data_IF_479396611424
#
_entry.id   IF_479396611424
#
_cell.length_a   1.000
_cell.length_b   1.000
_cell.length_c   1.000
_cell.angle_alpha   90.00
_cell.angle_beta   90.00
_cell.angle_gamma   90.00
#
_symmetry.space_group_name_H-M   'P 1'
#
loop_
_entity.id
_entity.type
_entity.pdbx_description
1 polymer ?
#
# COMPACT_ATOMS: atom_id res chain seq x y z
N UNK A 1 17.31 -0.93 27.15
CA UNK A 1 16.32 -0.47 26.69
C UNK A 1 16.78 0.23 25.33
N UNK A 2 18.59 0.07 25.09
CA UNK A 2 18.94 0.90 23.85
C UNK A 2 18.88 -0.14 22.39
N UNK A 3 18.99 -1.69 23.20
CA UNK A 3 18.99 -2.77 21.98
C UNK A 3 17.68 -3.20 21.42
N UNK A 4 16.34 -3.03 21.62
CA UNK A 4 15.18 -2.73 21.43
C UNK A 4 15.00 -1.60 21.05
N UNK A 5 15.15 -0.31 21.11
CA UNK A 5 15.12 0.99 20.10
C UNK A 5 16.42 0.82 18.64
N UNK A 6 16.80 0.26 18.69
CA UNK A 6 17.96 -0.22 17.43
C UNK A 6 17.47 -1.01 16.81
N UNK A 7 16.49 -2.09 17.11
CA UNK A 7 15.75 -3.03 16.33
C UNK A 7 14.55 -2.24 15.82
N UNK A 8 13.72 -1.86 16.83
CA UNK A 8 12.77 -0.54 16.38
C UNK A 8 12.94 0.28 14.96
N UNK A 9 13.94 0.90 15.08
CA UNK A 9 14.66 1.90 14.24
C UNK A 9 14.94 0.97 12.77
N UNK A 10 15.02 -0.19 12.88
CA UNK A 10 15.32 -0.75 11.69
C UNK A 10 14.01 -1.53 10.90
N UNK A 11 13.67 -1.89 11.78
CA UNK A 11 12.06 -2.23 10.85
C UNK A 11 11.47 -0.98 10.38
N UNK A 12 11.13 0.25 10.82
CA UNK A 12 11.01 1.16 10.55
C UNK A 12 11.86 1.62 9.20
N UNK A 13 12.91 1.77 9.12
CA UNK A 13 14.06 1.86 7.90
C UNK A 13 13.47 0.92 6.75
N UNK A 14 13.28 -0.78 7.29
CA UNK A 14 13.02 -1.94 6.38
C UNK A 14 11.67 -0.77 5.58
N UNK A 15 10.49 -0.76 6.55
CA UNK A 15 9.19 -0.19 6.03
C UNK A 15 9.23 1.05 5.48
N UNK A 16 10.02 1.98 5.51
CA UNK A 16 10.19 3.08 4.81
C UNK A 16 11.43 3.15 3.83
N UNK A 17 11.92 2.39 2.89
CA UNK A 17 12.46 1.71 2.33
C UNK A 17 11.57 1.20 1.38
N UNK A 18 10.56 0.38 1.51
CA UNK A 18 9.29 -0.56 1.32
C UNK A 18 8.42 0.71 0.63
N UNK A 19 8.19 1.69 1.26
CA UNK A 19 6.75 2.59 1.11
C UNK A 19 7.84 3.14 -0.32
N UNK A 20 9.18 3.66 0.02
CA UNK A 20 10.07 4.41 -1.08
C UNK A 20 9.88 3.79 -2.53
N UNK A 21 10.11 2.68 -2.45
CA UNK A 21 10.73 1.82 -3.81
C UNK A 21 9.06 1.64 -4.24
N UNK A 22 7.62 0.96 -3.21
CA UNK A 22 6.00 1.01 -3.88
C UNK A 22 6.03 2.36 -4.53
N UNK A 23 5.95 3.32 -3.91
CA UNK A 23 5.55 4.71 -4.49
C UNK A 23 6.15 4.84 -5.48
N UNK A 24 7.53 4.88 -5.88
CA UNK A 24 8.07 5.30 -7.47
C UNK A 24 8.10 4.59 -8.07
N UNK A 25 7.53 3.05 -7.85
CA UNK A 25 7.50 2.24 -8.95
C UNK A 25 5.59 2.11 -9.26
N UNK A 26 5.21 1.45 -8.91
CA UNK A 26 3.69 0.92 -8.34
C UNK A 26 2.95 2.13 -8.85
N UNK A 27 2.76 3.13 -7.65
CA UNK A 27 1.97 4.10 -7.54
C UNK A 27 2.40 5.23 -8.95
N UNK A 28 3.25 5.53 -9.00
CA UNK A 28 3.58 6.50 -10.34
C UNK A 28 3.68 5.79 -11.31
N UNK A 29 3.31 4.29 -11.57
CA UNK A 29 3.37 3.91 -12.94
C UNK A 29 1.93 3.55 -13.06
N UNK A 30 1.07 3.77 -12.38
CA UNK A 30 -0.49 3.14 -12.21
C UNK A 30 -0.66 5.14 -12.64
N UNK A 31 -0.44 5.84 -12.27
CA UNK A 31 -0.63 7.49 -12.57
C UNK A 31 -0.42 7.44 -13.97
N UNK A 32 0.82 7.45 -14.30
CA UNK A 32 1.54 7.47 -15.88
C UNK A 32 0.58 6.13 -16.81
N UNK A 33 -0.13 5.55 -16.14
CA UNK A 33 -0.75 4.22 -16.90
C UNK A 33 -2.24 4.86 -17.09
N UNK A 34 -2.74 5.35 -16.01
CA UNK A 34 -4.22 5.80 -16.14
C UNK A 34 -4.55 7.04 -16.94
N UNK A 35 -3.30 8.21 -16.94
CA UNK A 35 -2.70 9.14 -17.91
C UNK A 35 -2.79 8.74 -19.24
N UNK A 36 -1.86 7.74 -19.45
CA UNK A 36 -1.70 7.38 -20.39
C UNK A 36 -3.02 7.04 -21.49
N UNK A 37 -3.85 6.44 -20.72
CA UNK A 37 -5.53 5.47 -21.24
C UNK A 37 -5.93 6.80 -21.44
N UNK A 38 -6.35 8.04 -20.46
CA UNK A 38 -7.46 9.06 -20.93
C UNK A 38 -7.09 10.02 -22.02
N UNK A 39 -5.78 10.19 -21.71
CA UNK A 39 -4.84 11.14 -22.95
C UNK A 39 -4.92 9.77 -24.39
N UNK A 40 -4.96 9.33 -24.25
CA UNK A 40 -4.45 8.20 -25.86
C UNK A 40 -2.82 8.37 -25.90
N UNK A 41 -2.56 8.21 -25.00
CA UNK A 41 -0.91 8.50 -25.05
C UNK A 41 -0.50 6.72 -24.91
N UNK A 42 -0.35 6.02 -26.05
CA UNK A 42 0.33 4.85 -25.59
C UNK A 42 1.81 5.01 -24.86
N UNK A 43 2.70 5.65 -25.18
CA UNK A 43 3.67 5.71 -24.55
C UNK A 43 3.51 5.57 -22.95
N UNK A 44 3.26 6.38 -22.44
CA UNK A 44 2.45 6.57 -21.04
C UNK A 44 2.10 5.48 -20.43
N UNK A 45 1.05 4.99 -21.11
CA UNK A 45 1.18 3.95 -20.69
C UNK A 45 1.65 2.33 -20.70
N UNK A 46 2.50 2.46 -21.75
CA UNK A 46 3.74 1.38 -21.59
C UNK A 46 4.56 1.57 -20.52
N UNK A 47 4.74 3.07 -20.66
CA UNK A 47 6.11 3.54 -19.37
C UNK A 47 5.70 2.92 -17.65
N UNK A 48 4.24 3.31 -17.50
CA UNK A 48 3.02 3.59 -16.52
C UNK A 48 3.23 1.53 -16.39
N UNK A 49 3.14 1.06 -17.09
CA UNK A 49 3.25 -0.97 -17.14
C UNK A 49 4.33 -1.29 -16.75
N UNK A 50 5.55 -1.08 -17.43
CA UNK A 50 6.48 -0.84 -17.05
C UNK A 50 6.75 -0.43 -16.00
N UNK A 51 6.86 0.45 -15.17
CA UNK A 51 7.55 0.76 -13.92
C UNK A 51 6.91 -0.02 -13.14
N UNK A 52 5.04 -0.41 -13.10
CA UNK A 52 4.30 -1.43 -12.12
C UNK A 52 4.72 -2.87 -12.25
N UNK A 53 4.92 -3.63 -13.45
CA UNK A 53 6.08 -4.74 -13.17
C UNK A 53 7.50 -4.78 -12.56
N UNK A 54 8.11 -3.40 -12.13
CA UNK A 54 9.61 -3.38 -11.94
C UNK A 54 9.34 -2.66 -10.32
N UNK A 55 8.41 -2.87 -9.58
CA UNK A 55 7.34 -2.35 -8.19
C UNK A 55 8.47 -3.75 -7.63
N UNK A 56 8.88 -5.17 -7.29
CA UNK A 56 9.49 -5.95 -6.60
C UNK A 56 11.35 -5.05 -6.54
N UNK A 57 12.04 -5.49 -8.00
CA UNK A 57 12.80 -4.56 -7.98
C UNK A 57 13.48 -3.05 -7.19
N UNK A 58 12.73 -2.22 -7.42
CA UNK A 58 12.34 -1.07 -6.55
C UNK A 58 12.04 -1.28 -5.00
N UNK A 59 11.19 -2.00 -4.79
CA UNK A 59 11.11 -1.90 -3.39
C UNK A 59 12.48 -2.92 -3.10
N UNK A 60 12.85 -3.94 -3.74
CA UNK A 60 14.22 -4.37 -2.95
C UNK A 60 15.40 -3.52 -2.91
N UNK A 61 15.80 -2.56 -4.05
CA UNK A 61 16.63 -1.43 -4.06
C UNK A 61 16.20 -0.44 -2.63
N UNK A 62 15.23 -0.14 -2.61
CA UNK A 62 14.91 0.97 -1.72
C UNK A 62 15.30 0.19 -0.59
N UNK A 63 14.52 -1.25 -0.50
CA UNK A 63 15.18 -1.45 1.67
C UNK A 63 16.82 -1.35 1.63
N UNK A 64 17.50 -2.12 0.64
CA UNK A 64 18.33 -2.68 0.57
C UNK A 64 19.92 -0.87 0.66
N UNK A 65 18.62 0.01 0.08
CA UNK A 65 19.62 1.81 0.66
C UNK A 65 19.05 1.92 1.98
N UNK A 66 18.01 1.76 2.57
CA UNK A 66 17.69 2.37 3.89
C UNK A 66 18.39 1.38 4.77
N UNK A 67 18.83 0.13 4.04
CA UNK A 67 19.80 -0.55 5.55
C UNK A 67 21.31 -0.21 5.59
N UNK A 68 21.62 0.62 4.33
CA UNK A 68 22.72 0.89 4.23
C UNK A 68 23.67 -0.41 3.85
N UNK A 69 22.95 -1.40 2.64
CA UNK A 69 23.74 -2.28 2.49
C UNK A 69 25.15 -1.99 0.87
N UNK A 70 26.04 -2.63 1.23
CA UNK A 70 27.10 -2.31 0.10
C UNK A 70 26.42 -2.52 -1.52
N UNK A 71 27.00 -1.43 -2.25
CA UNK A 71 26.33 -1.41 -3.52
C UNK A 71 26.16 -2.82 -4.26
N UNK A 72 27.03 -3.85 -4.26
CA UNK A 72 26.81 -4.85 -5.19
C UNK A 72 25.47 -6.00 -4.38
N UNK A 73 25.19 -5.62 -2.91
CA UNK A 73 23.65 -6.03 -2.97
C UNK A 73 22.89 -4.83 -2.93
N UNK A 74 23.00 -3.86 -3.33
CA UNK A 74 21.78 -3.36 -3.85
C UNK A 74 21.36 -3.91 -5.28
N UNK A 75 22.15 -3.81 -6.15
CA UNK A 75 22.01 -4.41 -7.41
C UNK A 75 21.97 -5.69 -7.37
N UNK A 76 22.32 -6.82 -6.33
CA UNK A 76 21.74 -8.16 -6.84
C UNK A 76 20.47 -7.87 -5.83
N UNK A 77 20.46 -7.24 -5.10
CA UNK A 77 18.65 -7.27 -4.82
C UNK A 77 17.50 -6.98 -5.70
N UNK A 78 17.85 -6.23 -6.87
CA UNK A 78 16.70 -6.21 -8.06
C UNK A 78 15.95 -7.19 -8.47
N UNK A 79 16.80 -8.73 -8.52
CA UNK A 79 16.48 -9.87 -8.57
C UNK A 79 15.88 -10.43 -8.04
N UNK A 80 16.33 -10.09 -6.79
CA UNK A 80 15.81 -10.61 -5.58
C UNK A 80 14.32 -10.28 -5.12
N UNK A 81 13.97 -8.81 -5.31
CA UNK A 81 12.51 -8.46 -5.24
C UNK A 81 11.48 -8.50 -6.38
N UNK A 82 12.04 -9.03 -7.43
CA UNK A 82 11.63 -9.65 -8.94
C UNK A 82 10.81 -11.11 -8.87
N UNK A 83 11.73 -11.88 -8.12
CA UNK A 83 11.62 -13.33 -7.47
C UNK A 83 10.13 -13.02 -6.67
N UNK A 84 11.14 -12.38 -5.44
CA UNK A 84 9.70 -12.06 -4.09
C UNK A 84 8.61 -11.75 -4.36
N UNK A 85 8.49 -10.78 -5.10
CA UNK A 85 7.04 -10.67 -5.94
C UNK A 85 6.67 -11.19 -6.69
N UNK A 86 7.01 -12.45 -7.25
CA UNK A 86 6.36 -13.28 -8.06
C UNK A 86 6.08 -12.54 -9.51
N UNK A 87 6.91 -11.78 -9.63
CA UNK A 87 6.72 -10.34 -10.94
C UNK A 87 7.07 -11.31 -12.17
N UNK A 88 7.20 -12.61 -12.24
CA UNK A 88 7.67 -13.36 -13.33
C UNK A 88 7.30 -15.08 -13.14
N UNK A 89 6.42 -15.09 -12.51
CA UNK A 89 6.08 -16.50 -11.60
C UNK A 89 5.03 -17.22 -12.80
N UNK A 90 4.33 -16.12 -13.93
CA UNK A 90 3.66 -17.14 -14.93
C UNK A 90 4.02 -16.26 -16.29
N UNK A 91 3.14 -16.64 -17.53
CA UNK A 91 3.66 -16.48 -18.85
C UNK A 91 3.71 -14.87 -19.12
N UNK A 92 3.64 -14.15 -18.42
CA UNK A 92 3.49 -12.22 -18.45
C UNK A 92 3.88 -12.02 -17.57
N UNK A 93 4.57 -10.83 -17.66
CA UNK A 93 5.14 -10.13 -16.44
C UNK A 93 4.17 -9.41 -15.50
N UNK A 94 3.76 -9.90 -14.25
CA UNK A 94 2.48 -8.68 -13.79
C UNK A 94 3.72 -8.51 -12.44
N UNK A 95 2.92 -7.11 -11.71
CA UNK A 95 3.82 -6.54 -10.73
C UNK A 95 3.57 -7.15 -9.13
N UNK A 96 2.96 -7.90 -9.16
CA UNK A 96 3.39 -9.41 -7.67
C UNK A 96 2.74 -8.56 -7.23
N UNK A 97 3.70 -9.46 -5.35
CA UNK A 97 3.25 -9.03 -4.17
C UNK A 97 4.13 -8.20 -3.56
N UNK A 98 3.58 -7.14 -3.07
CA UNK A 98 4.95 -6.33 -2.36
C UNK A 98 5.29 -6.78 -1.00
N UNK A 99 4.69 -7.47 -0.50
CA UNK A 99 5.61 -8.14 0.96
C UNK A 99 6.35 -9.39 0.36
N UNK A 100 6.27 -9.86 -0.55
CA UNK A 100 7.18 -10.90 -0.75
C UNK A 100 8.46 -10.26 -1.03
N UNK A 101 8.53 -9.03 -2.21
CA UNK A 101 9.35 -8.55 -2.59
C UNK A 101 10.55 -7.73 -1.22
N UNK A 102 9.69 -7.42 -0.23
CA UNK A 102 10.20 -6.55 0.85
C UNK A 102 11.05 -8.21 1.69
N UNK A 103 9.97 -9.29 2.04
CA UNK A 103 10.92 -10.18 2.86
C UNK A 103 12.09 -11.02 1.86
N UNK A 104 11.92 -11.15 1.28
CA UNK A 104 12.85 -11.99 0.01
C UNK A 104 14.11 -10.56 -0.06
N UNK A 105 14.20 -9.17 -0.31
CA UNK A 105 15.16 -8.56 -0.59
C UNK A 105 16.05 -7.69 1.04
N UNK A 106 14.66 -8.26 2.00
CA UNK A 106 15.72 -8.36 3.15
C UNK A 106 16.76 -9.24 3.64
N UNK A 107 15.79 -10.09 3.39
CA UNK A 107 16.96 -11.73 3.59
C UNK A 107 18.37 -11.89 2.81
N UNK A 108 17.78 -11.20 1.47
CA UNK A 108 19.26 -11.79 0.54
C UNK A 108 19.88 -10.20 0.63
N UNK A 109 19.40 -9.43 1.12
CA UNK A 109 20.58 -7.80 1.69
C UNK A 109 21.53 -8.11 2.97
N UNK A 110 20.74 -8.79 3.99
CA UNK A 110 21.31 -9.07 4.98
C UNK A 110 22.34 -10.56 4.88
N UNK A 111 22.07 -11.26 3.93
CA UNK A 111 23.30 -12.79 3.58
C UNK A 111 24.28 -12.11 3.12
N UNK A 112 24.03 -11.00 1.86
CA UNK A 112 25.41 -10.04 1.01
C UNK A 112 26.07 -9.18 2.34
N UNK A 113 25.50 -8.90 3.30
CA UNK A 113 26.19 -7.82 4.30
C UNK A 113 26.85 -9.27 5.23
N UNK A 114 26.11 -9.62 5.85
CA UNK A 114 27.06 -10.65 6.13
C UNK A 114 28.21 -11.31 5.78
N UNK A 115 28.34 -11.83 4.15
CA UNK A 115 29.25 -12.30 4.10
C UNK A 115 30.44 -10.78 3.31
N UNK A 116 30.25 -9.56 3.06
CA UNK A 116 31.25 -8.57 3.09
C UNK A 116 31.99 -8.30 3.82
N UNK A 117 33.30 -8.44 3.13
CA UNK A 117 35.18 -8.22 3.49
C UNK A 117 35.45 -10.00 4.27
N UNK A 118 34.80 -10.93 4.28
CA UNK A 118 35.18 -12.08 4.50
C UNK A 118 36.23 -12.85 3.59
N UNK A 119 35.88 -12.74 2.53
CA UNK A 119 36.43 -13.48 1.17
C UNK A 119 37.78 -12.90 1.10
N UNK A 120 38.32 -11.54 1.67
CA UNK A 120 39.47 -10.76 1.31
C UNK A 120 39.40 -9.99 0.15
N UNK A 121 40.14 -9.30 -0.02
CA UNK A 121 40.22 -8.16 -0.89
C UNK A 121 39.69 -8.94 -2.47
N UNK A 122 38.69 -8.43 -3.29
CA UNK A 122 38.15 -8.96 -4.71
C UNK A 122 37.58 -10.32 -4.54
N UNK A 123 37.55 -11.22 -3.77
CA UNK A 123 36.32 -11.97 -3.67
C UNK A 123 34.82 -11.51 -3.35
N UNK A 124 34.45 -10.38 -2.64
CA UNK A 124 33.80 -9.43 -2.70
C UNK A 124 32.38 -9.05 -3.58
N UNK A 125 33.40 -9.38 -4.48
CA UNK A 125 32.25 -8.93 -6.42
C UNK A 125 31.73 -9.90 -6.31
N UNK A 126 32.27 -11.25 -6.38
CA UNK A 126 32.04 -12.56 -6.35
C UNK A 126 30.68 -12.54 -5.19
N UNK A 127 31.05 -12.55 -4.30
CA UNK A 127 30.30 -13.47 -2.67
C UNK A 127 29.11 -12.89 -2.68
N UNK A 128 29.41 -11.31 -2.46
CA UNK A 128 28.16 -10.55 -2.15
C UNK A 128 26.79 -10.82 -3.11
N UNK A 129 26.87 -10.58 -4.56
CA UNK A 129 26.34 -11.01 -5.08
C UNK A 129 25.45 -12.42 -5.10
N UNK A 130 26.34 -12.93 -4.91
CA UNK A 130 25.99 -15.02 -4.60
C UNK A 130 24.92 -14.80 -3.38
N UNK A 131 25.88 -14.36 -2.36
CA UNK A 131 24.85 -14.47 -1.05
C UNK A 131 23.75 -13.91 -0.68
N UNK A 132 23.50 -12.75 -1.68
CA UNK A 132 22.18 -11.88 -1.89
C UNK A 132 20.92 -12.74 -2.40
N UNK A 133 21.59 -12.65 -3.82
CA UNK A 133 20.76 -13.43 -4.62
C UNK A 133 20.08 -14.65 -4.40
N UNK A 134 21.41 -15.79 -3.63
CA UNK A 134 21.07 -16.96 -2.98
C UNK A 134 19.78 -17.24 -2.08
N UNK A 135 20.41 -16.02 -0.77
CA UNK A 135 20.04 -16.02 0.41
C UNK A 135 18.52 -15.45 0.13
N UNK A 136 17.96 -14.49 -0.87
CA UNK A 136 17.24 -14.17 -0.89
C UNK A 136 16.02 -14.93 -1.92
N UNK A 137 16.33 -15.37 -2.78
CA UNK A 137 15.74 -16.54 -3.48
C UNK A 137 15.31 -17.40 -2.73
N UNK A 138 16.13 -17.95 -1.86
CA UNK A 138 15.45 -19.18 -1.06
C UNK A 138 14.76 -18.59 -0.02
N UNK A 139 14.97 -17.18 0.74
CA UNK A 139 13.63 -16.82 0.97
C UNK A 139 12.55 -16.48 0.32
N UNK A 140 12.76 -15.82 -0.78
CA UNK A 140 11.53 -15.81 -1.69
C UNK A 140 10.61 -17.14 -1.88
N UNK A 141 11.22 -18.76 -1.80
CA UNK A 141 10.48 -19.75 -2.12
C UNK A 141 10.19 -20.51 -0.79
N UNK A 142 10.73 -20.30 0.33
CA UNK A 142 10.21 -20.55 1.61
C UNK A 142 9.52 -19.74 2.32
N UNK A 143 9.13 -18.59 2.18
CA UNK A 143 7.90 -17.40 2.53
C UNK A 143 7.00 -17.48 1.85
N UNK A 144 7.27 -17.88 0.47
CA UNK A 144 5.45 -17.69 -0.53
C UNK A 144 4.43 -18.34 0.13
N UNK A 145 4.45 -19.68 0.51
CA UNK A 145 3.82 -20.41 0.97
C UNK A 145 2.68 -19.57 2.06
N UNK A 146 3.51 -19.25 2.84
CA UNK A 146 3.27 -18.61 4.28
C UNK A 146 2.16 -16.74 4.08
N UNK A 147 2.81 -16.43 2.60
CA UNK A 147 2.27 -14.83 2.36
C UNK A 147 1.49 -15.20 2.03
N UNK A 148 1.08 -16.07 1.18
CA UNK A 148 -0.01 -16.93 0.63
C UNK A 148 -1.18 -17.15 1.45
N UNK A 149 -0.98 -17.95 2.57
CA UNK A 149 -2.28 -18.05 3.28
C UNK A 149 -2.07 -16.97 4.33
N UNK A 150 -1.77 -15.92 4.69
CA UNK A 150 -1.75 -14.77 4.97
C UNK A 150 -2.72 -13.81 4.08
N UNK A 151 -2.93 -13.94 3.21
CA UNK A 151 -3.28 -13.08 1.77
C UNK A 151 -4.75 -13.90 1.59
N UNK A 152 -5.05 -15.38 2.18
CA UNK A 152 -5.90 -15.78 1.85
C UNK A 152 -6.93 -15.94 3.09
N UNK A 153 -6.54 -15.91 3.85
CA UNK A 153 -6.95 -15.45 5.61
C UNK A 153 -7.53 -14.24 5.30
N UNK A 154 -6.94 -13.39 5.05
CA UNK A 154 -7.50 -11.85 4.72
C UNK A 154 -8.37 -11.81 4.02
N UNK A 155 -8.56 -12.62 2.35
CA UNK A 155 -9.43 -12.75 2.13
C UNK A 155 -10.72 -13.06 2.27
N UNK A 156 -10.32 -14.36 3.22
CA UNK A 156 -11.36 -15.09 3.56
C UNK A 156 -12.74 -14.14 4.76
N UNK A 157 -11.34 -13.42 5.62
CA UNK A 157 -12.07 -12.32 6.37
C UNK A 157 -12.98 -11.44 5.63
N UNK A 158 -12.74 -10.52 4.40
CA UNK A 158 -13.56 -9.74 3.73
C UNK A 158 -14.33 -9.99 3.25
N UNK A 159 -14.21 -11.44 2.34
CA UNK A 159 -15.48 -12.36 1.96
C UNK A 159 -16.28 -12.48 2.71
N UNK A 160 -16.19 -13.17 4.38
CA UNK A 160 -17.19 -13.24 5.22
C UNK A 160 -18.04 -11.51 5.32
N UNK A 161 -17.34 -10.39 5.46
CA UNK A 161 -17.93 -9.29 5.12
C UNK A 161 -19.09 -9.20 4.32
N UNK A 162 -19.05 -9.23 3.45
CA UNK A 162 -19.32 -9.49 1.77
C UNK A 162 -20.97 -9.85 1.89
N UNK A 163 -20.78 -11.22 2.63
CA UNK A 163 -22.29 -11.60 2.87
C UNK A 163 -23.45 -11.11 4.02
N UNK A 164 -23.15 -9.84 4.41
CA UNK A 164 -24.03 -9.30 5.34
C UNK A 164 -24.99 -8.29 5.13
N UNK A 165 -25.84 -8.08 6.45
CA UNK A 165 -26.93 -7.04 5.56
C UNK A 165 -26.00 -5.73 5.37
N UNK A 166 -26.56 -4.88 4.66
CA UNK A 166 -25.89 -3.74 3.82
C UNK A 166 -24.99 -2.56 5.00
N UNK A 167 -25.87 -2.42 5.93
CA UNK A 167 -24.88 -1.27 6.69
C UNK A 167 -24.41 -2.35 7.17
N UNK A 168 -23.58 -3.67 8.70
CA UNK A 168 -22.94 -4.06 8.52
C UNK A 168 -21.50 -4.49 7.91
N UNK A 169 -22.05 -5.00 6.50
CA UNK A 169 -21.30 -5.41 5.39
C UNK A 169 -20.63 -3.91 5.02
N UNK A 170 -21.46 -2.29 5.30
CA UNK A 170 -20.43 -1.11 4.40
C UNK A 170 -19.69 -0.87 5.41
N UNK A 171 -20.07 -1.17 7.04
CA UNK A 171 -18.94 -0.69 8.27
C UNK A 171 -17.84 -1.86 7.92
N UNK A 172 -18.15 -3.22 7.92
CA UNK A 172 -16.80 -4.11 7.96
C UNK A 172 -16.20 -3.91 7.07
N UNK A 173 -16.34 -4.01 5.51
CA UNK A 173 -15.79 -4.05 4.04
C UNK A 173 -14.86 -2.45 4.12
N UNK A 174 -15.84 -1.70 4.12
CA UNK A 174 -15.00 -0.30 4.28
C UNK A 174 -13.78 -0.10 5.41
N UNK A 175 -13.98 -0.43 6.42
CA UNK A 175 -13.05 -0.60 7.44
C UNK A 175 -11.74 -1.46 7.12
N UNK A 176 -12.06 -2.86 7.06
CA UNK A 176 -11.12 -3.86 6.64
C UNK A 176 -10.45 -3.52 5.24
N UNK A 177 -10.87 -3.07 4.44
CA UNK A 177 -10.19 -2.69 2.93
C UNK A 177 -9.92 -1.19 2.91
N UNK A 178 -10.07 -0.62 3.37
CA UNK A 178 -9.54 0.89 3.74
C UNK A 178 -8.01 0.05 4.58
N UNK A 179 -8.16 -0.50 5.64
CA UNK A 179 -6.88 -0.81 6.63
C UNK A 179 -6.12 -1.41 5.55
N UNK A 180 -6.31 -2.53 4.72
CA UNK A 180 -5.78 -2.93 4.35
C UNK A 180 -4.74 -2.32 3.01
N UNK A 181 -5.75 -1.03 2.29
CA UNK A 181 -5.10 -0.71 1.57
C UNK A 181 -3.97 0.19 1.84
N UNK A 182 -3.69 0.54 3.35
CA UNK A 182 -3.03 1.35 4.39
C UNK A 182 -1.68 0.67 4.58
N UNK A 183 -1.78 -0.70 4.64
CA UNK A 183 -0.86 -1.92 4.99
C UNK A 183 -0.16 -2.15 3.49
N UNK A 184 0.83 -2.61 3.89
CA UNK A 184 1.70 -3.32 2.59
C UNK A 184 1.13 -4.59 2.03
N UNK A 185 -0.09 -4.23 2.01
CA UNK A 185 -0.52 -5.27 1.10
C UNK A 185 -1.34 -5.33 -0.06
N UNK A 186 -1.36 -5.82 -1.48
CA UNK A 186 -1.70 -5.88 -2.19
C UNK A 186 -3.68 -5.76 -2.45
N UNK A 187 -4.22 -4.59 -2.08
CA UNK A 187 -5.58 -4.69 -1.82
C UNK A 187 -6.33 -4.90 -3.38
N UNK A 188 -5.56 -4.08 -3.95
CA UNK A 188 -6.10 -4.33 -5.57
C UNK A 188 -6.44 -5.67 -6.36
N UNK A 189 -5.23 -6.58 -5.60
CA UNK A 189 -4.96 -8.13 -6.00
C UNK A 189 -6.02 -8.91 -5.52
N UNK A 190 -6.62 -8.21 -3.58
CA UNK A 190 -7.27 -9.02 -2.95
C UNK A 190 -8.62 -8.79 -3.35
N UNK A 191 -8.69 -7.75 -3.70
CA UNK A 191 -10.63 -7.22 -4.35
C UNK A 191 -10.73 -7.81 -5.82
N UNK A 192 -9.58 -8.02 -6.73
CA UNK A 192 -10.12 -8.31 -7.92
C UNK A 192 -9.74 -10.70 -7.90
N UNK A 193 -9.32 -10.87 -6.72
CA UNK A 193 -9.09 -12.35 -6.18
C UNK A 193 -10.42 -13.08 -5.67
N UNK A 194 -11.29 -11.86 -5.05
CA UNK A 194 -12.65 -11.93 -4.38
C UNK A 194 -13.66 -11.69 -5.29
N UNK A 195 -13.46 -10.87 -6.25
CA UNK A 195 -14.42 -11.21 -7.20
C UNK A 195 -15.24 -9.56 -6.46
N UNK A 196 -14.76 -8.40 -5.87
CA UNK A 196 -15.56 -8.12 -5.11
C UNK A 196 -16.55 -6.63 -6.26
N UNK A 197 -17.83 -6.59 -5.63
CA UNK A 197 -18.60 -6.46 -6.71
C UNK A 197 -19.58 -5.34 -6.39
N UNK A 198 -20.65 -4.57 -7.11
CA UNK A 198 -21.45 -4.08 -6.29
C UNK A 198 -21.30 -3.09 -5.23
N UNK A 199 -22.35 -2.99 -4.24
CA UNK A 199 -22.37 -2.37 -3.21
C UNK A 199 -20.87 -3.16 -2.08
N UNK A 200 -20.79 -3.78 -1.93
CA UNK A 200 -19.86 -4.37 -1.22
C UNK A 200 -17.90 -3.72 -1.65
N UNK A 201 -17.94 -3.26 -3.28
CA UNK A 201 -17.11 -2.69 -3.97
C UNK A 201 -17.05 -1.36 -3.40
N UNK A 202 -18.25 -0.84 -3.57
CA UNK A 202 -18.64 0.49 -3.36
C UNK A 202 -18.22 1.18 -2.29
N UNK A 203 -18.12 0.30 -0.63
CA UNK A 203 -18.29 0.48 0.25
C UNK A 203 -16.64 0.63 0.43
N UNK A 204 -16.33 -0.79 0.04
CA UNK A 204 -14.83 -0.77 -0.14
C UNK A 204 -13.86 0.37 -0.73
N UNK A 205 -14.41 0.80 -1.51
CA UNK A 205 -13.84 2.27 -2.54
C UNK A 205 -13.65 2.73 -1.51
N UNK A 206 -15.11 3.50 -0.75
CA UNK A 206 -15.21 4.47 0.19
C UNK A 206 -14.53 4.39 1.22
N UNK A 207 -14.28 3.47 1.88
CA UNK A 207 -12.90 3.27 3.24
C UNK A 207 -11.94 3.17 2.45
N UNK A 208 -11.69 2.67 0.96
CA UNK A 208 -10.13 3.21 1.02
C UNK A 208 -9.74 4.74 0.77
N UNK A 209 -10.63 4.92 -0.13
CA UNK A 209 -11.17 6.95 -0.15
C UNK A 209 -10.56 7.46 1.24
N UNK A 210 -11.27 6.86 1.87
CA UNK A 210 -11.03 7.98 3.46
C UNK A 210 -9.97 7.47 4.58
N UNK A 211 -9.32 6.48 4.27
CA UNK A 211 -8.00 5.96 4.75
C UNK A 211 -6.72 7.23 3.47
N UNK A 212 -7.21 7.10 2.30
CA UNK A 212 -5.75 7.74 1.48
C UNK A 212 -6.04 9.71 1.79
N UNK A 213 -7.68 9.70 1.40
CA UNK A 213 -7.54 11.62 1.80
C UNK A 213 -7.83 12.01 2.98
N UNK A 214 -8.36 10.69 4.26
CA UNK A 214 -7.61 11.61 5.83
C UNK A 214 -6.58 11.70 5.91
N UNK A 215 -5.71 10.25 5.78
CA UNK A 215 -4.36 10.77 6.44
C UNK A 215 -3.61 11.86 5.24
N UNK A 216 -4.16 12.28 4.27
CA UNK A 216 -3.40 13.35 3.25
C UNK A 216 -3.72 14.80 4.08
N UNK A 217 -5.30 14.92 4.46
CA UNK A 217 -5.86 16.00 5.33
C UNK A 217 -4.65 16.76 6.83
N UNK A 218 -5.00 15.49 7.35
CA UNK A 218 -4.06 15.42 8.66
C UNK A 218 -2.63 15.53 8.35
N UNK A 219 -2.24 15.15 7.55
CA UNK A 219 -0.42 15.70 7.52
C UNK A 219 -0.09 16.79 6.28
N UNK A 220 -1.56 17.38 6.42
CA UNK A 220 -1.23 19.02 5.32
C UNK A 220 -0.18 19.76 5.58
N UNK A 221 -0.50 20.34 7.35
CA UNK A 221 0.40 21.02 7.90
C UNK A 221 2.15 20.77 8.05
N UNK A 222 2.18 19.33 8.12
CA UNK A 222 3.62 19.03 8.16
C UNK A 222 4.38 18.81 6.99
N UNK A 223 3.34 18.49 5.57
CA UNK A 223 4.15 17.78 4.32
C UNK A 223 3.83 18.82 3.05
N UNK A 224 2.80 19.59 3.39
CA UNK A 224 1.94 20.67 2.29
C UNK A 224 1.29 19.57 1.19
N UNK A 225 1.16 20.86 -0.16
CA UNK A 225 0.46 19.98 -1.00
C UNK A 225 0.66 18.65 -1.53
N UNK A 226 2.18 18.48 -1.57
CA UNK A 226 2.84 17.47 -2.40
C UNK A 226 2.65 16.44 -0.99
N UNK A 227 2.15 16.10 0.04
CA UNK A 227 2.18 15.52 0.87
C UNK A 227 0.67 14.79 0.64
N UNK A 228 -0.19 16.13 0.50
CA UNK A 228 -1.44 15.95 -0.25
C UNK A 228 -2.25 15.17 -1.04
N UNK A 229 -1.27 15.46 -2.25
CA UNK A 229 -0.88 14.49 -3.36
C UNK A 229 -0.39 13.28 -3.56
N UNK A 230 0.78 13.28 -2.77
CA UNK A 230 1.27 11.82 -2.60
C UNK A 230 0.26 10.78 -1.61
N UNK A 231 -0.21 11.20 -0.79
CA UNK A 231 -1.11 10.02 0.26
C UNK A 231 -2.94 10.26 -0.30
N UNK A 232 -3.20 11.30 -1.26
CA UNK A 232 -4.54 11.46 -1.75
C UNK A 232 -4.76 10.92 -2.55
N UNK A 233 -3.56 11.15 -3.73
CA UNK A 233 -4.06 10.10 -5.01
C UNK A 233 -2.57 9.13 -5.44
N UNK A 234 -1.71 9.33 -4.50
CA UNK A 234 -0.75 7.97 -4.69
C UNK A 234 -1.38 6.96 -3.59
N UNK A 235 -1.17 6.93 -2.20
CA UNK A 235 -0.88 6.01 -1.36
C UNK A 235 -0.93 6.16 0.14
N UNK A 236 -2.04 5.66 1.26
CA UNK A 236 -1.56 5.84 2.15
C UNK A 236 -0.70 4.91 3.03
N UNK A 237 -0.01 3.74 2.39
CA UNK A 237 1.04 2.64 2.73
C UNK A 237 2.17 3.79 3.33
N UNK A 238 2.42 5.11 2.48
CA UNK A 238 3.64 6.21 3.14
C UNK A 238 3.37 6.50 5.10
N UNK A 239 2.41 6.13 5.31
CA UNK A 239 1.84 6.31 6.83
C UNK A 239 2.39 5.32 7.62
N UNK A 240 2.98 4.17 6.90
CA UNK A 240 2.72 3.10 7.71
C UNK A 240 3.92 2.83 9.15
N UNK A 241 5.07 3.53 8.58
CA UNK A 241 6.40 4.08 9.44
C UNK A 241 5.65 4.73 10.65
N UNK A 242 4.71 5.35 10.51
CA UNK A 242 4.28 6.63 11.22
C UNK A 242 3.55 5.76 12.00
N UNK A 243 2.41 4.91 11.79
CA UNK A 243 1.72 4.26 12.20
C UNK A 243 2.27 3.18 13.18
N UNK A 244 3.24 2.58 12.82
CA UNK A 244 4.21 1.59 14.07
C UNK A 244 4.73 2.74 15.40
N UNK A 245 5.14 3.91 14.89
CA UNK A 245 5.71 4.75 15.69
C UNK A 245 4.46 4.89 17.01
N UNK A 246 3.14 5.98 15.82
CA UNK A 246 2.10 5.45 17.22
C UNK A 246 0.67 5.42 16.50
N UNK A 247 0.25 3.99 16.86
CA UNK A 247 -0.89 3.70 15.93
C UNK A 247 -2.09 4.55 16.41
N UNK A 248 -2.20 5.23 17.01
CA UNK A 248 -3.36 6.47 17.13
C UNK A 248 -3.73 7.26 15.77
N UNK A 249 -2.31 7.67 14.91
CA UNK A 249 -2.61 8.11 14.05
C UNK A 249 -3.77 7.48 13.00
N UNK A 250 -3.80 6.43 12.70
CA UNK A 250 -4.88 5.80 12.21
C UNK A 250 -6.08 5.06 12.58
N UNK A 251 -6.22 6.22 13.69
CA UNK A 251 -7.65 5.71 14.46
C UNK A 251 -8.97 6.71 13.28
N UNK A 252 -8.31 8.56 12.87
CA UNK A 252 -9.57 8.85 12.55
C UNK A 252 -9.83 8.71 11.11
N UNK A 253 -8.88 8.39 10.18
CA UNK A 253 -9.43 7.95 9.18
C UNK A 253 -9.99 6.38 8.81
N UNK A 254 -9.99 5.90 10.07
CA UNK A 254 -10.28 4.69 10.09
C UNK A 254 -12.09 4.60 10.47
N UNK A 255 -12.27 5.36 11.63
CA UNK A 255 -13.54 5.83 12.17
C UNK A 255 -14.51 6.65 10.91
N UNK A 256 -13.83 7.45 10.24
CA UNK A 256 -14.34 7.93 8.99
C UNK A 256 -14.82 7.01 8.38
N UNK A 257 -14.18 5.72 7.83
CA UNK A 257 -14.18 4.94 6.96
C UNK A 257 -15.66 3.66 6.96
N UNK A 258 -15.63 3.54 9.08
CA UNK A 258 -16.72 2.92 9.50
C UNK A 258 -17.91 3.80 9.37
N UNK A 259 -18.03 5.21 9.57
CA UNK A 259 -19.44 6.04 8.79
C UNK A 259 -19.94 5.86 7.66
N UNK A 260 -18.30 6.53 6.83
CA UNK A 260 -18.82 6.51 5.46
C UNK A 260 -19.13 5.10 4.81
N UNK A 261 -18.49 4.32 5.26
CA UNK A 261 -19.08 2.54 4.79
C UNK A 261 -20.81 2.15 4.41
N UNK A 262 -21.68 2.62 5.53
CA UNK A 262 -23.30 2.30 5.56
C UNK A 262 -23.80 4.23 4.92
N UNK A 263 -23.41 5.25 4.77
CA UNK A 263 -23.87 5.96 4.24
C UNK A 263 -23.49 5.36 2.72
N UNK A 264 -22.54 4.99 2.51
CA UNK A 264 -22.39 4.63 1.03
C UNK A 264 -23.40 3.59 0.00
N UNK A 265 -23.16 1.93 1.25
CA UNK A 265 -24.32 1.30 0.84
C UNK A 265 -26.30 1.51 1.33
N UNK A 266 -26.33 2.61 2.09
CA UNK A 266 -27.55 2.65 2.37
C UNK A 266 -27.98 3.60 1.44
N UNK A 267 -27.40 5.02 1.74
CA UNK A 267 -28.20 6.54 1.57
C UNK A 267 -28.09 6.36 -0.38
N UNK A 268 -26.25 6.52 -0.81
CA UNK A 268 -25.88 6.72 -1.89
C UNK A 268 -26.10 5.81 -2.73
N UNK A 269 -26.57 3.98 -2.11
CA UNK A 269 -26.53 2.66 -3.31
C UNK A 269 -24.63 2.74 -4.24
N UNK A 270 -23.50 3.31 -3.30
CA UNK A 270 -22.56 2.99 -4.48
C UNK A 270 -22.03 2.17 -4.92
N UNK A 271 -22.15 1.69 -6.30
CA UNK A 271 -21.62 0.08 -6.84
C UNK A 271 -20.41 1.11 -7.35
N UNK A 272 -19.41 -0.12 -7.44
CA UNK A 272 -18.05 -0.61 -8.48
C UNK A 272 -17.55 -1.38 -8.97
N UNK A 273 -16.50 -1.72 -9.40
CA UNK A 273 -16.02 -3.04 -10.03
C UNK A 273 -15.07 -3.55 -8.80
N UNK A 274 -14.42 -4.45 -9.30
CA UNK A 274 -13.52 -5.64 -8.75
C UNK A 274 -11.78 -4.68 -8.84
N UNK A 275 -11.57 -3.81 -9.63
CA UNK A 275 -10.29 -2.96 -10.08
C UNK A 275 -10.02 -1.75 -9.23
N UNK A 276 -11.96 -1.17 -9.25
CA UNK A 276 -12.08 -0.34 -8.14
C UNK A 276 -11.85 -0.44 -6.72
N UNK A 277 -12.21 -1.08 -6.55
CA UNK A 277 -12.74 -1.64 -5.08
C UNK A 277 -11.57 -1.45 -4.33
N UNK A 278 -10.25 -2.02 -4.69
CA UNK A 278 -9.38 -2.01 -3.55
C UNK A 278 -8.24 -0.76 -4.01
N UNK A 279 -8.57 0.27 -4.69
CA UNK A 279 -7.67 1.55 -4.88
C UNK A 279 -8.01 2.61 -4.28
N UNK A 280 -9.49 3.02 -3.96
CA UNK A 280 -9.45 4.17 -3.25
C UNK A 280 -9.19 5.49 -4.15
N UNK A 281 -8.36 6.44 -3.91
CA UNK A 281 -8.27 7.44 -4.70
C UNK A 281 -7.21 6.95 -5.05
N UNK A 282 -6.89 5.90 -5.09
CA UNK A 282 -4.62 5.96 -5.52
C UNK A 282 -5.55 6.01 -7.57
N UNK A 283 -4.58 7.18 -8.06
CA UNK A 283 -4.86 7.15 -9.21
C UNK A 283 -5.92 7.60 -10.11
N UNK A 284 -6.91 7.93 -9.03
CA UNK A 284 -8.30 8.18 -9.52
C UNK A 284 -8.95 6.91 -9.78
N UNK A 285 -8.38 6.05 -9.79
CA UNK A 285 -9.10 4.19 -10.14
C UNK A 285 -10.17 4.01 -9.75
N UNK A 286 -10.48 4.19 -8.00
CA UNK A 286 -11.66 3.95 -7.48
C UNK A 286 -12.88 4.53 -8.51
N UNK A 287 -12.56 6.16 -8.32
CA UNK A 287 -13.53 6.99 -9.06
C UNK A 287 -14.05 6.14 -10.30
N UNK A 288 -12.58 6.11 -11.25
CA UNK A 288 -13.16 5.44 -12.63
C UNK A 288 -13.94 4.40 -12.73
N UNK A 289 -13.78 3.36 -11.86
CA UNK A 289 -14.56 2.41 -11.52
C UNK A 289 -16.09 2.22 -11.58
N UNK A 290 -16.23 3.06 -10.24
CA UNK A 290 -17.61 4.04 -9.58
C UNK A 290 -17.90 4.47 -10.99
N UNK A 291 -17.96 5.36 -11.83
CA UNK A 291 -18.59 6.01 -12.65
C UNK A 291 -18.39 4.41 -14.30
N UNK A 292 -17.66 3.98 -14.16
CA UNK A 292 -17.97 2.62 -15.31
C UNK A 292 -18.98 2.00 -14.75
N UNK A 293 -19.29 1.61 -13.42
CA UNK A 293 -20.55 1.00 -12.77
C UNK A 293 -21.90 1.67 -13.29
N UNK A 294 -21.81 3.03 -12.68
CA UNK A 294 -22.80 3.87 -12.27
C UNK A 294 -23.01 5.40 -12.65
N UNK A 295 -22.07 5.31 -13.72
CA UNK A 295 -22.42 6.58 -14.96
C UNK A 295 -22.66 7.77 -13.85
N UNK A 296 -23.18 8.79 -14.99
CA UNK A 296 -23.25 10.15 -14.55
C UNK A 296 -24.20 9.85 -13.07
N UNK A 297 -24.51 9.00 -12.50
CA UNK A 297 -25.23 8.95 -11.15
C UNK A 297 -24.42 8.78 -10.07
N UNK A 298 -22.68 8.89 -10.16
CA UNK A 298 -21.89 8.52 -9.08
C UNK A 298 -21.44 9.73 -8.70
N UNK A 299 -21.79 11.05 -9.67
CA UNK A 299 -20.97 12.57 -9.21
C UNK A 299 -21.51 12.69 -7.78
N UNK A 300 -22.87 12.92 -7.33
CA UNK A 300 -22.72 13.15 -5.83
C UNK A 300 -22.38 12.53 -4.85
N UNK A 301 -22.09 11.03 -4.80
CA UNK A 301 -21.44 9.65 -4.06
C UNK A 301 -19.78 9.69 -4.44
N UNK A 302 -19.38 10.36 -5.57
CA UNK A 302 -17.90 10.57 -5.28
C UNK A 302 -17.42 11.74 -4.77
N UNK A 303 -18.19 12.89 -5.00
CA UNK A 303 -17.30 14.20 -4.72
C UNK A 303 -17.50 13.59 -3.00
N UNK A 304 -18.66 13.20 -2.51
CA UNK A 304 -18.57 13.61 -1.02
C UNK A 304 -18.16 12.41 -0.09
N UNK A 305 -18.29 10.95 -0.66
CA UNK A 305 -17.65 9.89 0.13
C UNK A 305 -16.29 9.28 -0.37
N UNK A 306 -16.33 10.31 -1.52
CA UNK A 306 -14.39 9.54 -1.73
C UNK A 306 -13.61 10.92 -1.33
N UNK A 307 -14.00 12.25 -1.29
CA UNK A 307 -13.31 12.92 -1.12
C UNK A 307 -13.86 14.10 -0.06
N UNK A 308 -14.91 14.56 0.12
CA UNK A 308 -15.59 15.85 0.81
C UNK A 308 -15.62 15.06 2.70
N UNK A 309 -16.37 14.38 2.39
CA UNK A 309 -16.39 13.57 3.84
C UNK A 309 -15.70 13.17 4.19
N UNK A 310 -14.70 12.18 3.52
CA UNK A 310 -13.35 12.03 4.61
C UNK A 310 -12.27 12.81 4.92
N UNK A 311 -12.08 14.02 4.07
CA UNK A 311 -11.45 14.95 4.71
C UNK A 311 -12.37 15.08 6.38
N UNK A 312 -13.16 15.59 5.86
CA UNK A 312 -13.96 16.50 7.16
C UNK A 312 -14.41 15.14 8.61
N UNK A 313 -14.71 14.47 8.10
CA UNK A 313 -14.56 13.25 9.05
C UNK A 313 -12.94 12.82 9.63
N UNK A 314 -12.44 12.34 8.91
CA UNK A 314 -11.15 12.30 9.48
C UNK A 314 -10.65 13.55 10.17
N UNK A 315 -10.37 14.97 9.51
CA UNK A 315 -10.11 16.32 10.66
C UNK A 315 -10.96 15.80 11.92
N UNK A 316 -12.40 16.04 11.61
CA UNK A 316 -12.85 16.09 13.08
C UNK A 316 -12.49 14.91 14.19
N UNK A 317 -12.56 13.91 13.76
CA UNK A 317 -12.12 12.43 14.92
C UNK A 317 -10.40 12.94 14.82
N UNK A 318 -9.79 13.29 14.29
CA UNK A 318 -8.51 13.52 14.92
C UNK A 318 -8.56 14.69 15.86
N UNK A 319 -9.03 15.88 15.43
CA UNK A 319 -8.91 17.17 16.81
C UNK A 319 -9.58 16.54 17.94
N UNK A 320 -10.86 15.72 17.94
CA UNK A 320 -11.36 15.14 19.52
C UNK A 320 -10.27 14.44 19.61
N UNK A 321 -9.38 13.50 19.30
CA UNK A 321 -8.09 13.06 19.73
C UNK A 321 -6.79 13.62 20.32
N UNK A 322 -6.92 14.46 19.55
CA UNK A 322 -5.96 15.70 19.96
C UNK A 322 -6.06 16.25 21.49
N UNK A 323 -7.73 16.54 21.21
CA UNK A 323 -8.29 17.56 22.75
C UNK A 323 -8.08 16.49 24.19
N UNK A 324 -8.15 15.30 23.74
CA UNK A 324 -8.03 14.84 25.13
C UNK A 324 -6.50 13.95 25.70
N UNK A 325 -5.27 13.86 24.29
CA UNK A 325 -3.73 13.81 24.94
C UNK A 325 -3.73 14.50 26.19
N UNK A 326 -3.04 14.14 26.93
CA UNK A 326 -1.81 14.94 28.33
C UNK A 326 -1.05 16.07 27.07
N UNK A 327 -0.46 17.05 27.50
CA UNK A 327 0.00 17.93 26.58
C UNK A 327 1.79 17.66 26.28
N UNK A 328 1.71 16.51 26.36
CA UNK A 328 3.16 15.95 25.67
C UNK A 328 3.06 15.07 23.98
N UNK A 329 1.44 14.88 24.37
CA UNK A 329 1.69 13.75 23.13
C UNK A 329 0.66 14.44 21.83
N UNK A 330 0.41 15.93 22.33
CA UNK A 330 -0.26 16.51 20.94
C UNK A 330 0.46 16.45 19.80
N UNK A 331 1.95 16.16 20.32
CA UNK A 331 2.49 16.62 18.59
C UNK A 331 2.55 15.30 17.68
N UNK A 332 2.01 14.44 18.35
CA UNK A 332 2.60 13.11 18.15
C UNK A 332 0.69 12.20 17.04
N UNK A 333 -0.30 12.65 17.27
CA UNK A 333 -1.23 12.41 15.95
C UNK A 333 -1.32 13.34 14.93
N UNK A 334 -0.28 14.31 14.45
CA UNK A 334 -0.52 14.73 13.18
C UNK A 334 1.02 14.69 12.72
#
# INVERSE_FOLDING_TARGET
MDRQRKGWDFVIDVMNGMGRGLFASLIVGLILRQAGAYLSVPLLTKLGSTAQILMGPAIAASIACSVSAPPLAVFSSLAVGAVGAGAFAGPAPVPGEPVGAAVSALVGVLCGKIVQGKGGKGLDILLIPLATIVGGGLAAVTCAPWIARGMNAVGDLVNLTTTLQPLPMGIAVSVIMGMILTLPISSAALAISLGLSGLAAGASTVGCSAQMVGFAVMSFRENGIGGLIAQGLGTSMIQVPNIMRNPWIWVPPTLASAVLGPLATLLFRMKNNSVGAGMGTSGLVGQIGTFAVMGESAWPGVILLHFVLPALLTWFFARILEGRGNGSDRKSVV
#
